data_IF_416582157529
#
_entry.id   IF_416582157529
#
_cell.length_a   1.000
_cell.length_b   1.000
_cell.length_c   1.000
_cell.angle_alpha   90.00
_cell.angle_beta   90.00
_cell.angle_gamma   90.00
#
_symmetry.space_group_name_H-M   'P 1'
#
loop_
_entity.id
_entity.type
_entity.pdbx_description
1 polymer ?
#
# COMPACT_ATOMS: atom_id res chain seq x y z
N UNK A 1 -1.45 42.12 11.27
CA UNK A 1 -2.28 40.91 10.89
C UNK A 1 -1.86 39.63 10.83
N UNK A 2 -1.77 39.29 12.66
CA UNK A 2 -0.86 37.87 12.17
C UNK A 2 -2.07 36.48 11.51
N UNK A 3 -1.13 36.16 10.23
CA UNK A 3 -1.66 35.70 9.67
C UNK A 3 -1.72 33.72 10.81
N UNK A 4 -2.78 33.58 10.86
CA UNK A 4 -2.76 32.25 11.96
C UNK A 4 -1.35 30.93 11.11
N UNK A 5 -1.71 30.31 11.49
CA UNK A 5 -1.20 28.86 11.34
C UNK A 5 -1.65 28.10 10.29
N UNK A 6 -0.87 28.82 8.86
CA UNK A 6 -0.95 27.92 7.77
C UNK A 6 -0.79 26.48 7.87
N UNK A 7 -2.05 25.60 7.54
CA UNK A 7 -2.75 24.33 7.43
C UNK A 7 -1.10 23.54 7.08
N UNK A 8 -0.75 22.35 7.32
CA UNK A 8 0.45 21.73 6.45
C UNK A 8 -0.68 21.42 5.02
N UNK A 9 -2.02 20.98 4.68
CA UNK A 9 -2.20 20.89 3.71
C UNK A 9 -2.44 22.35 3.07
N UNK A 10 -2.62 23.74 3.29
CA UNK A 10 -2.48 24.57 2.45
C UNK A 10 -1.44 24.75 1.41
N UNK A 11 0.13 24.31 2.79
CA UNK A 11 1.01 23.70 1.41
C UNK A 11 1.01 22.96 0.46
N UNK A 12 -0.06 22.38 0.30
CA UNK A 12 -0.11 20.86 -0.37
C UNK A 12 -1.23 21.54 -1.09
N UNK A 13 -2.20 22.64 -1.11
CA UNK A 13 -2.77 23.37 -2.39
C UNK A 13 -4.70 23.08 -1.83
N UNK A 14 -4.82 22.41 -0.52
CA UNK A 14 -5.59 21.94 -0.40
C UNK A 14 -6.63 22.26 0.61
N UNK A 15 -8.09 23.29 -0.11
CA UNK A 15 -9.13 24.14 0.64
C UNK A 15 -10.27 23.81 0.76
N UNK A 16 -10.40 22.61 0.56
CA UNK A 16 -12.02 21.98 0.90
C UNK A 16 -12.00 20.85 1.90
N UNK A 17 -13.25 20.83 2.69
CA UNK A 17 -13.22 20.06 3.34
C UNK A 17 -13.50 18.62 3.10
N UNK A 18 -14.24 18.46 2.15
CA UNK A 18 -14.72 16.88 1.01
C UNK A 18 -13.56 16.36 0.32
N UNK A 19 -12.16 17.10 0.49
CA UNK A 19 -11.25 16.69 -0.31
C UNK A 19 -10.21 16.40 0.63
N UNK A 20 -10.64 16.57 1.89
CA UNK A 20 -9.28 16.38 3.05
C UNK A 20 -9.34 14.68 2.81
N UNK A 21 -10.67 13.76 2.58
CA UNK A 21 -10.52 12.38 2.72
C UNK A 21 -9.08 11.59 1.88
N UNK A 22 -9.34 12.50 0.76
CA UNK A 22 -8.58 11.42 -1.00
C UNK A 22 -7.07 12.21 -0.44
N UNK A 23 -6.96 13.63 0.07
CA UNK A 23 -5.41 14.05 0.41
C UNK A 23 -4.84 13.84 2.02
N UNK A 24 -5.49 12.59 2.07
CA UNK A 24 -5.23 11.83 3.39
C UNK A 24 -4.31 10.51 3.19
N UNK A 25 -4.01 9.46 4.57
CA UNK A 25 -3.79 8.38 3.99
C UNK A 25 -4.62 7.28 4.49
N UNK A 26 -5.53 7.48 4.60
CA UNK A 26 -6.54 6.89 5.02
C UNK A 26 -7.05 5.81 3.83
N UNK A 27 -7.09 4.32 3.97
CA UNK A 27 -7.43 3.40 3.15
C UNK A 27 -6.24 2.83 3.07
N UNK A 28 -4.91 3.35 3.22
CA UNK A 28 -3.63 2.52 3.16
C UNK A 28 -3.56 1.95 4.56
N UNK A 29 -2.99 0.80 4.82
CA UNK A 29 -2.60 -0.01 6.17
C UNK A 29 -1.53 0.76 6.52
N UNK A 30 -0.30 1.05 5.73
CA UNK A 30 0.55 2.14 6.17
C UNK A 30 1.75 1.61 6.85
N UNK A 31 2.49 1.86 7.82
CA UNK A 31 3.58 1.25 8.73
C UNK A 31 4.74 2.32 9.14
N UNK A 32 5.74 1.70 8.80
CA UNK A 32 7.05 3.05 8.65
C UNK A 32 7.40 3.51 7.35
N UNK A 33 6.80 4.87 7.65
CA UNK A 33 6.83 5.91 6.35
C UNK A 33 8.30 5.54 6.11
N UNK A 34 9.56 5.61 6.65
CA UNK A 34 10.94 5.63 6.59
C UNK A 34 11.48 4.67 6.51
N UNK A 35 10.51 3.13 6.12
CA UNK A 35 11.11 1.87 5.18
C UNK A 35 11.36 2.27 3.81
N UNK A 36 12.46 1.25 4.09
CA UNK A 36 13.17 1.22 2.36
C UNK A 36 12.84 1.11 1.59
N UNK A 37 11.61 0.17 1.94
CA UNK A 37 10.49 -0.83 0.36
C UNK A 37 9.20 -0.15 0.87
N UNK A 38 8.42 0.51 -0.10
CA UNK A 38 7.39 0.78 -0.23
C UNK A 38 6.78 0.11 -1.00
N UNK A 39 5.16 -0.15 -0.79
CA UNK A 39 4.63 -1.45 -1.25
C UNK A 39 2.97 -0.47 -2.07
N UNK A 40 2.28 -0.95 -3.00
CA UNK A 40 1.60 -0.13 -3.41
C UNK A 40 0.87 -1.45 -3.91
N UNK A 41 -0.65 -0.91 -3.10
CA UNK A 41 -2.11 -1.77 -3.40
C UNK A 41 -3.03 -1.04 -4.49
N UNK A 42 -3.86 -1.65 -4.88
CA UNK A 42 -5.19 -0.37 -5.22
C UNK A 42 -6.24 -0.41 -4.40
N UNK A 43 -6.33 -1.80 -3.59
CA UNK A 43 -8.06 -1.87 -2.61
C UNK A 43 -8.75 -2.05 -3.25
N UNK A 44 -8.67 -3.11 -3.96
CA UNK A 44 -10.16 -3.99 -4.59
C UNK A 44 -10.16 -5.36 -3.37
N UNK A 45 -11.64 -5.72 -3.57
CA UNK A 45 -11.98 -6.70 -2.85
C UNK A 45 -11.46 -6.89 -0.99
N UNK A 46 -11.36 -5.36 -0.56
CA UNK A 46 -11.37 -5.04 1.18
C UNK A 46 -13.16 -4.99 1.11
N UNK A 47 -13.59 -4.67 2.71
CA UNK A 47 -14.23 -4.99 3.34
C UNK A 47 -14.57 -3.66 3.77
N UNK A 48 -16.04 -2.83 3.58
CA UNK A 48 -16.14 -1.51 4.28
C UNK A 48 -16.26 -1.69 5.69
N UNK A 49 -16.53 -2.46 6.59
CA UNK A 49 -16.44 -2.90 7.83
C UNK A 49 -15.03 -2.75 8.51
N UNK A 50 -14.04 -3.09 8.23
CA UNK A 50 -12.75 -3.06 7.88
C UNK A 50 -12.11 -1.40 7.95
N UNK A 51 -12.76 -1.17 6.92
CA UNK A 51 -12.44 0.97 6.73
C UNK A 51 -12.86 1.52 7.88
N UNK A 52 -13.95 1.06 7.91
CA UNK A 52 -14.48 1.71 9.10
C UNK A 52 -14.11 1.49 10.77
N UNK A 53 -14.19 0.66 10.76
CA UNK A 53 -13.36 -0.06 12.28
C UNK A 53 -12.23 0.43 12.23
N UNK A 54 -10.89 0.46 11.64
CA UNK A 54 -9.97 0.87 11.47
C UNK A 54 -9.25 2.10 11.82
N UNK A 55 -9.88 2.56 10.29
CA UNK A 55 -9.91 4.00 10.00
C UNK A 55 -10.78 4.78 11.52
N UNK A 56 -11.36 4.61 11.27
CA UNK A 56 -12.48 5.48 12.67
C UNK A 56 -11.74 5.91 13.72
N UNK A 57 -10.78 5.10 13.86
CA UNK A 57 -10.15 5.18 15.17
C UNK A 57 -9.07 6.25 15.24
N UNK A 58 -8.57 6.62 13.40
CA UNK A 58 -7.75 7.16 13.00
C UNK A 58 -8.20 8.44 12.60
N UNK A 59 -9.67 8.32 12.55
CA UNK A 59 -10.55 9.49 11.93
C UNK A 59 -11.26 10.54 13.31
N UNK A 60 -11.58 9.80 14.26
CA UNK A 60 -11.79 10.40 15.64
C UNK A 60 -10.89 10.80 16.40
N UNK A 61 -9.79 10.25 16.13
CA UNK A 61 -8.70 10.71 17.18
C UNK A 61 -7.58 11.96 16.97
N UNK A 62 -7.73 11.98 15.87
CA UNK A 62 -6.61 12.97 15.38
C UNK A 62 -6.83 14.01 13.82
N UNK A 63 -7.90 13.94 13.29
CA UNK A 63 -8.54 14.83 12.00
C UNK A 63 -8.69 16.37 12.66
N UNK A 64 -9.38 16.33 13.74
CA UNK A 64 -10.35 17.55 14.28
C UNK A 64 -8.89 18.09 15.04
N UNK A 65 -7.63 17.96 14.90
CA UNK A 65 -6.17 18.88 15.96
C UNK A 65 -5.29 19.17 14.73
N UNK A 66 -5.36 19.12 13.57
CA UNK A 66 -4.47 19.55 12.42
C UNK A 66 -3.41 20.02 12.68
N UNK A 67 -2.14 20.04 12.30
CA UNK A 67 -1.08 20.15 11.76
C UNK A 67 -0.43 19.20 11.03
N UNK A 68 -0.33 17.83 11.05
CA UNK A 68 0.90 17.05 10.54
C UNK A 68 -0.25 16.05 9.28
N UNK A 69 0.52 15.54 8.55
CA UNK A 69 -0.08 13.97 7.59
C UNK A 69 0.06 12.76 8.76
N UNK A 70 -0.94 12.29 9.40
CA UNK A 70 -0.94 11.34 10.25
C UNK A 70 -0.65 9.88 9.38
N UNK A 71 0.42 9.10 9.87
CA UNK A 71 0.91 8.13 9.50
C UNK A 71 0.61 7.12 9.94
N UNK A 72 -0.83 6.06 9.32
CA UNK A 72 -1.41 5.01 9.73
C UNK A 72 -0.43 3.75 10.30
N UNK A 73 -0.57 3.33 11.00
CA UNK A 73 0.02 1.75 11.54
C UNK A 73 -0.92 1.42 12.19
N UNK A 74 -0.75 -0.43 12.21
CA UNK A 74 -1.77 -1.10 12.98
C UNK A 74 -0.19 -1.47 14.24
N UNK A 75 -1.52 -1.91 15.27
CA UNK A 75 -0.65 -2.41 16.45
C UNK A 75 -1.91 -3.70 17.35
N UNK A 76 -1.46 -4.06 18.48
CA UNK A 76 -2.26 -5.39 18.89
C UNK A 76 -3.85 -4.49 18.69
N UNK A 77 -4.10 -2.93 19.35
CA UNK A 77 -5.32 -2.81 19.44
C UNK A 77 -6.08 -2.48 18.11
N UNK A 78 -5.54 -2.87 17.24
CA UNK A 78 -6.02 -3.11 16.23
C UNK A 78 -7.18 -4.09 15.63
N UNK A 79 -6.66 -5.39 16.52
CA UNK A 79 -7.38 -6.89 16.07
C UNK A 79 -8.35 -6.64 17.43
N UNK A 80 -8.21 -5.96 18.82
CA UNK A 80 -9.37 -6.40 19.69
C UNK A 80 -10.21 -5.39 19.57
N UNK A 81 -11.85 -6.33 19.54
CA UNK A 81 -12.82 -5.39 19.40
C UNK A 81 -13.85 -4.51 20.64
N UNK A 82 -14.42 -3.57 20.91
CA UNK A 82 -14.63 -3.34 21.72
C UNK A 82 -15.26 -4.38 23.26
N UNK A 83 -16.23 -5.04 22.66
CA UNK A 83 -16.13 -6.88 23.27
C UNK A 83 -14.92 -7.74 23.91
N UNK A 84 -14.24 -6.98 23.44
CA UNK A 84 -12.82 -8.03 24.19
C UNK A 84 -12.66 -9.51 23.13
N UNK A 85 -13.19 -9.89 22.06
CA UNK A 85 -13.21 -10.72 21.14
C UNK A 85 -12.03 -10.28 20.10
N UNK A 86 -11.19 -11.17 19.76
CA UNK A 86 -9.89 -10.60 19.05
C UNK A 86 -10.49 -11.19 17.56
N UNK A 87 -10.09 -10.08 16.82
CA UNK A 87 -11.09 -9.57 15.52
C UNK A 87 -9.97 -10.46 14.23
N UNK A 88 -9.67 -11.93 14.06
CA UNK A 88 -8.41 -12.38 13.40
C UNK A 88 -8.96 -12.44 11.91
N UNK A 89 -9.81 -11.33 11.29
CA UNK A 89 -10.61 -11.65 9.74
C UNK A 89 -8.93 -10.79 9.61
N UNK A 90 -8.51 -9.77 10.22
CA UNK A 90 -7.22 -9.36 9.01
C UNK A 90 -6.13 -10.25 9.36
N UNK A 91 -6.16 -11.29 9.96
CA UNK A 91 -5.10 -12.55 9.83
C UNK A 91 -5.37 -13.41 8.88
N UNK A 92 -7.10 -13.40 8.46
CA UNK A 92 -7.70 -14.27 7.04
C UNK A 92 -7.06 -13.72 5.93
N UNK A 93 -6.52 -12.52 5.76
CA UNK A 93 -6.28 -11.73 4.57
C UNK A 93 -5.42 -12.61 3.81
N UNK A 94 -5.43 -13.30 2.82
CA UNK A 94 -4.48 -13.86 1.57
C UNK A 94 -3.26 -13.19 1.58
N UNK A 95 -3.86 -10.97 1.25
CA UNK A 95 -2.61 -10.29 0.87
C UNK A 95 -1.85 -10.39 1.97
N UNK A 96 -2.70 -9.93 3.19
CA UNK A 96 -1.62 -9.41 4.36
C UNK A 96 -0.56 -10.84 4.56
N UNK A 97 -1.28 -11.95 4.38
CA UNK A 97 0.09 -12.99 4.22
C UNK A 97 0.89 -13.64 4.01
N UNK A 98 0.56 -12.75 2.49
CA UNK A 98 1.70 -13.68 1.84
C UNK A 98 2.67 -12.04 1.66
N UNK A 99 2.24 -10.44 1.77
CA UNK A 99 3.22 -9.46 2.34
C UNK A 99 4.21 -10.06 3.55
N UNK A 100 3.44 -10.60 4.38
CA UNK A 100 3.88 -10.87 5.65
C UNK A 100 5.14 -11.57 5.07
N UNK A 101 4.88 -12.82 4.27
CA UNK A 101 6.34 -13.69 4.17
C UNK A 101 6.82 -12.88 3.49
N UNK A 102 6.73 -11.96 2.19
CA UNK A 102 7.64 -11.14 1.84
C UNK A 102 8.81 -10.77 2.54
N UNK A 103 7.95 -9.49 3.37
CA UNK A 103 8.61 -8.68 4.39
C UNK A 103 9.51 -9.41 5.40
N UNK A 104 8.82 -10.64 5.49
CA UNK A 104 9.62 -11.32 6.09
C UNK A 104 11.02 -12.33 6.06
N UNK A 105 10.59 -12.32 4.46
CA UNK A 105 11.99 -12.91 3.24
C UNK A 105 13.07 -11.74 3.61
N UNK A 106 12.38 -10.57 3.09
CA UNK A 106 13.35 -9.74 3.47
C UNK A 106 14.25 -9.30 5.17
N UNK A 107 13.64 -10.08 5.66
CA UNK A 107 14.51 -10.02 6.83
C UNK A 107 15.10 -11.07 7.58
N UNK A 108 15.51 -12.01 6.25
CA UNK A 108 16.45 -12.93 6.79
C UNK A 108 17.33 -13.73 6.22
N UNK A 109 18.45 -12.61 5.47
CA UNK A 109 19.26 -12.80 5.21
C UNK A 109 20.33 -13.73 6.04
N UNK A 110 20.30 -13.29 7.36
CA UNK A 110 21.57 -13.68 8.44
C UNK A 110 20.64 -14.97 9.04
N UNK A 111 19.75 -16.12 8.60
CA UNK A 111 19.51 -16.43 9.66
C UNK A 111 18.63 -18.05 8.70
N UNK A 112 19.25 -19.08 9.13
CA UNK A 112 18.60 -20.56 8.18
C UNK A 112 17.61 -20.49 8.41
N UNK A 113 16.79 -20.66 7.21
CA UNK A 113 15.57 -21.43 6.91
C UNK A 113 14.46 -21.36 8.12
N UNK A 114 14.60 -20.39 8.93
CA UNK A 114 13.47 -20.37 9.70
C UNK A 114 12.05 -20.05 8.76
N UNK A 115 11.15 -20.91 8.81
CA UNK A 115 9.83 -20.63 8.79
C UNK A 115 8.86 -19.34 9.79
N UNK A 116 8.30 -18.64 9.30
CA UNK A 116 7.97 -17.76 10.07
C UNK A 116 6.84 -18.85 11.09
N UNK A 117 7.42 -18.93 12.29
CA UNK A 117 6.96 -20.35 12.88
C UNK A 117 5.21 -19.34 13.40
N UNK A 118 5.19 -18.21 13.33
CA UNK A 118 4.00 -17.56 13.96
C UNK A 118 3.61 -16.20 13.24
N UNK A 119 3.08 -16.27 11.53
CA UNK A 119 2.67 -15.68 10.57
C UNK A 119 1.47 -14.57 11.24
N UNK A 120 0.84 -14.99 12.37
CA UNK A 120 -0.23 -14.32 12.76
C UNK A 120 0.18 -13.28 13.35
N UNK A 121 1.57 -13.61 14.17
CA UNK A 121 1.99 -12.79 15.55
C UNK A 121 3.04 -11.68 14.42
N UNK A 122 3.52 -12.10 13.71
CA UNK A 122 4.13 -11.18 12.34
C UNK A 122 3.05 -10.27 12.04
N UNK A 123 2.19 -10.70 11.87
CA UNK A 123 1.15 -9.21 10.90
C UNK A 123 0.46 -8.38 11.99
N UNK A 124 0.61 -9.22 13.39
CA UNK A 124 -0.40 -8.52 14.15
C UNK A 124 0.80 -7.47 15.28
N UNK A 125 1.76 -7.68 14.94
CA UNK A 125 2.96 -7.33 15.61
C UNK A 125 3.83 -6.14 14.66
N UNK A 126 4.09 -6.41 13.70
CA UNK A 126 5.21 -6.15 12.73
C UNK A 126 5.17 -5.23 11.84
N UNK A 127 4.40 -6.57 10.65
CA UNK A 127 4.02 -5.92 9.37
C UNK A 127 3.68 -4.48 8.81
N UNK A 128 2.78 -4.25 9.41
CA UNK A 128 2.32 -2.77 9.31
C UNK A 128 2.20 -1.91 11.03
N UNK A 129 3.79 -2.80 11.65
CA UNK A 129 3.84 -1.35 12.99
C UNK A 129 4.77 -0.40 12.81
N UNK A 130 4.61 0.65 13.37
CA UNK A 130 5.52 1.54 13.26
C UNK A 130 7.24 1.66 12.44
N UNK A 131 7.56 0.33 13.17
CA UNK A 131 9.09 -0.04 12.79
C UNK A 131 9.25 -1.34 12.10
N UNK A 132 7.83 -1.28 11.08
CA UNK A 132 7.71 -2.11 9.73
C UNK A 132 8.97 -1.84 8.96
N UNK A 133 9.12 -2.81 8.30
CA UNK A 133 10.35 -3.01 6.92
C UNK A 133 9.80 -2.77 5.66
N UNK A 134 8.36 -2.20 5.83
CA UNK A 134 7.70 -1.57 4.77
C UNK A 134 6.57 -0.45 4.96
N UNK A 135 6.64 -0.13 4.12
CA UNK A 135 5.26 1.10 4.07
C UNK A 135 4.59 0.68 3.28
N UNK A 136 3.29 0.18 3.16
CA UNK A 136 2.08 0.58 2.49
C UNK A 136 0.88 1.48 2.23
N UNK A 137 1.03 1.86 1.07
CA UNK A 137 0.17 2.58 0.37
C UNK A 137 -0.79 1.78 -0.31
N UNK A 138 -2.28 2.19 -0.37
CA UNK A 138 -3.07 1.92 -1.18
C UNK A 138 -3.49 3.43 -2.27
N UNK A 139 -3.55 2.92 -3.33
CA UNK A 139 -4.01 4.23 -4.47
C UNK A 139 -5.20 4.61 -3.99
N UNK A 140 -6.31 3.74 -4.40
CA UNK A 140 -7.91 4.05 -3.58
C UNK A 140 -8.28 3.60 -2.79
N UNK A 141 -8.66 4.99 -1.69
CA UNK A 141 -8.60 4.52 -0.44
C UNK A 141 -10.31 3.59 0.33
N UNK A 142 -11.03 3.60 -1.14
CA UNK A 142 -12.02 2.57 -0.42
C UNK A 142 -12.23 1.36 -0.62
N UNK A 143 -12.46 0.26 0.25
CA UNK A 143 -12.48 -1.12 -0.41
C UNK A 143 -13.72 -1.23 -1.18
N UNK A 144 -13.51 -1.95 -2.26
CA UNK A 144 -14.32 -2.04 -3.59
C UNK A 144 -14.47 -3.71 -3.83
N UNK A 145 -15.37 -3.90 -2.69
CA UNK A 145 -15.68 -5.67 -2.84
C UNK A 145 -15.75 -6.65 -4.10
N UNK A 146 -16.42 -5.90 -5.34
CA UNK A 146 -16.57 -6.00 -6.78
C UNK A 146 -16.58 -5.06 -7.25
N UNK A 147 -16.51 -5.06 -9.14
CA UNK A 147 -16.48 -4.39 -10.17
C UNK A 147 -17.72 -3.21 -10.03
N UNK A 148 -18.93 -4.08 -10.15
CA UNK A 148 -20.03 -3.45 -9.69
C UNK A 148 -20.71 -2.51 -8.59
N UNK A 149 -19.67 -2.51 -7.84
CA UNK A 149 -20.01 -1.60 -6.71
C UNK A 149 -20.12 -0.21 -6.94
N UNK A 150 -21.46 0.09 -6.26
CA UNK A 150 -22.22 1.53 -6.25
C UNK A 150 -21.84 2.60 -4.83
N UNK A 151 -20.87 3.49 -5.01
CA UNK A 151 -19.72 4.28 -4.32
C UNK A 151 -21.26 5.25 -3.37
N UNK A 152 -22.54 4.71 -3.61
CA UNK A 152 -23.69 5.21 -2.57
C UNK A 152 -23.43 4.49 -1.10
N UNK A 153 -22.94 3.21 -1.36
CA UNK A 153 -22.85 2.65 0.04
C UNK A 153 -21.69 3.17 1.03
N UNK A 154 -21.02 4.25 0.54
CA UNK A 154 -19.71 4.71 0.88
C UNK A 154 -20.45 6.47 1.44
N UNK A 155 -21.79 6.92 1.45
CA UNK A 155 -22.33 8.06 2.07
C UNK A 155 -21.91 8.63 2.80
N UNK A 156 -22.25 7.56 4.00
CA UNK A 156 -21.95 7.45 6.00
C UNK A 156 -20.31 8.24 6.01
N UNK A 157 -19.57 7.72 5.03
CA UNK A 157 -18.22 8.09 5.19
C UNK A 157 -17.81 9.48 4.37
N UNK A 158 -18.27 9.42 2.96
CA UNK A 158 -17.78 10.32 2.31
C UNK A 158 -18.67 11.34 2.61
N UNK A 159 -19.38 11.62 3.57
CA UNK A 159 -20.71 12.93 2.92
C UNK A 159 -21.44 13.46 1.78
N UNK A 160 -20.64 12.17 0.39
CA UNK A 160 -21.50 12.73 -0.99
C UNK A 160 -21.24 11.60 -1.14
N UNK A 161 -22.68 11.42 -2.73
CA UNK A 161 -22.73 10.18 -3.30
C UNK A 161 -21.73 10.72 -5.14
N UNK A 162 -21.20 10.01 -5.23
CA UNK A 162 -20.02 10.02 -6.45
C UNK A 162 -20.28 8.86 -7.56
N UNK A 163 -20.01 9.21 -8.66
CA UNK A 163 -20.13 8.06 -9.70
C UNK A 163 -18.69 7.22 -9.57
N UNK A 164 -18.04 6.11 -9.84
CA UNK A 164 -17.02 5.42 -10.29
C UNK A 164 -16.19 6.61 -11.07
N UNK A 165 -16.51 7.62 -11.83
CA UNK A 165 -15.45 7.90 -12.13
C UNK A 165 -15.02 9.50 -11.98
N UNK A 166 -15.82 9.90 -11.16
CA UNK A 166 -15.88 11.29 -10.37
C UNK A 166 -15.00 10.89 -8.84
N UNK A 167 -15.16 9.47 -8.39
CA UNK A 167 -14.70 9.06 -7.00
C UNK A 167 -12.73 9.05 -7.89
N UNK A 168 -12.51 8.68 -9.17
CA UNK A 168 -11.37 8.17 -9.61
C UNK A 168 -10.71 9.13 -9.87
N UNK A 169 -11.21 10.49 -10.42
CA UNK A 169 -10.85 11.33 -10.59
C UNK A 169 -10.08 12.42 -9.47
N UNK A 170 -11.45 12.56 -8.66
CA UNK A 170 -11.06 12.97 -6.78
C UNK A 170 -9.64 12.04 -6.24
N UNK A 171 -9.13 10.68 -6.24
CA UNK A 171 -8.11 10.16 -5.91
C UNK A 171 -7.30 10.52 -7.34
N UNK A 172 -7.08 11.02 -8.50
CA UNK A 172 -6.31 10.98 -9.37
C UNK A 172 -5.50 12.90 -8.89
N UNK A 173 -6.65 13.68 -8.95
CA UNK A 173 -6.62 15.05 -8.18
C UNK A 173 -6.15 15.24 -7.13
N UNK A 174 -6.06 14.45 -6.04
CA UNK A 174 -5.27 14.38 -5.34
C UNK A 174 -4.16 13.81 -4.16
N UNK A 175 -5.15 12.59 -4.37
CA UNK A 175 -4.19 11.43 -3.32
C UNK A 175 -2.63 11.15 -4.11
N UNK A 176 -2.64 11.49 -6.22
CA UNK A 176 -1.96 10.74 -6.57
C UNK A 176 -0.72 11.75 -6.33
N UNK A 177 -1.06 12.97 -6.45
CA UNK A 177 -0.01 14.23 -6.07
C UNK A 177 0.35 14.15 -4.67
N UNK A 178 -0.28 13.03 -3.77
CA UNK A 178 0.10 13.00 -2.11
C UNK A 178 1.17 12.12 -2.23
N UNK A 179 0.75 11.24 -2.96
CA UNK A 179 1.78 10.18 -2.99
C UNK A 179 3.11 10.28 -3.32
N UNK A 180 3.09 11.09 -4.23
CA UNK A 180 4.39 11.46 -5.26
C UNK A 180 5.59 12.52 -4.38
N UNK A 181 4.44 13.82 -3.97
CA UNK A 181 5.33 14.50 -2.81
C UNK A 181 5.95 13.57 -1.41
N UNK A 182 5.25 12.47 -1.15
CA UNK A 182 5.70 11.39 0.34
C UNK A 182 6.73 10.64 -0.51
N UNK A 183 7.10 10.00 -1.71
CA UNK A 183 8.22 9.31 -2.34
C UNK A 183 9.54 10.44 -2.13
N UNK A 184 8.91 11.93 -2.66
CA UNK A 184 10.31 12.76 -3.54
C UNK A 184 10.70 13.45 -1.64
N UNK A 185 9.98 13.56 -0.40
CA UNK A 185 10.44 13.24 0.44
C UNK A 185 10.95 12.11 1.84
N UNK A 186 10.68 11.19 1.06
CA UNK A 186 11.33 10.08 1.91
C UNK A 186 12.13 8.65 1.35
N UNK A 187 11.91 8.87 0.20
CA UNK A 187 13.16 8.52 -1.09
C UNK A 187 12.93 7.29 -0.53
N UNK A 188 12.25 5.94 -0.77
CA UNK A 188 12.30 4.65 -0.77
C UNK A 188 13.62 4.54 -1.59
N UNK A 189 13.95 3.21 -1.16
CA UNK A 189 14.89 2.57 -2.32
C UNK A 189 14.06 1.89 -3.29
N UNK A 190 13.07 1.45 -3.49
CA UNK A 190 11.69 0.33 -3.81
C UNK A 190 10.92 0.81 -3.59
N UNK A 191 9.95 0.74 -4.73
CA UNK A 191 8.40 0.73 -4.82
C UNK A 191 7.80 -0.47 -5.24
N UNK A 192 7.24 -1.30 -4.77
CA UNK A 192 6.47 -2.71 -5.29
C UNK A 192 5.28 -2.30 -5.23
N UNK A 193 4.76 -2.39 -6.61
CA UNK A 193 3.06 -2.54 -7.16
C UNK A 193 2.49 -3.56 -7.04
N UNK A 194 1.27 -3.92 -6.72
CA UNK A 194 0.59 -5.53 -6.98
C UNK A 194 -0.42 -4.98 -7.54
N UNK A 195 -0.47 -5.50 -8.60
CA UNK A 195 -1.91 -5.62 -9.32
C UNK A 195 -1.85 -6.30 -10.29
N UNK A 196 -3.30 -6.80 -11.22
CA UNK A 196 -3.45 -7.71 -12.44
C UNK A 196 -4.03 -7.35 -13.50
N UNK A 197 -2.83 -6.75 -14.79
CA UNK A 197 -3.98 -6.38 -15.78
C UNK A 197 -3.47 -5.14 -16.32
N UNK A 198 -3.66 -4.88 -17.44
CA UNK A 198 -3.87 -3.51 -18.03
C UNK A 198 -4.21 -2.58 -17.10
N UNK A 199 -5.15 -2.31 -16.46
CA UNK A 199 -5.70 -1.36 -15.75
C UNK A 199 -5.27 -0.81 -14.67
N UNK A 200 -4.77 -1.83 -13.74
CA UNK A 200 -4.24 -1.42 -12.86
C UNK A 200 -2.72 -0.97 -12.98
N UNK A 201 -1.76 -1.18 -13.78
CA UNK A 201 -0.72 -1.14 -14.49
C UNK A 201 -0.86 0.57 -14.85
N UNK A 202 -2.28 0.83 -15.48
CA UNK A 202 -2.50 2.35 -15.77
C UNK A 202 -2.37 3.09 -14.87
N UNK A 203 -2.90 2.54 -13.47
CA UNK A 203 -3.42 3.50 -12.50
C UNK A 203 -1.71 3.45 -11.78
N UNK A 204 -0.88 2.72 -11.39
CA UNK A 204 -0.07 2.89 -10.55
C UNK A 204 1.36 3.78 -11.60
N UNK A 205 1.27 3.65 -12.77
CA UNK A 205 1.77 4.20 -14.27
C UNK A 205 0.88 6.04 -13.75
N UNK A 206 -0.14 6.10 -14.02
CA UNK A 206 -0.56 7.74 -13.70
C UNK A 206 -0.36 7.96 -12.05
N UNK A 207 -0.37 7.43 -10.93
CA UNK A 207 0.04 7.77 -10.01
C UNK A 207 1.66 7.98 -9.66
N UNK A 208 2.20 7.49 -10.41
CA UNK A 208 4.01 7.92 -10.05
C UNK A 208 4.08 8.60 -11.30
N UNK A 209 3.43 9.38 -11.74
CA UNK A 209 3.46 10.08 -13.21
C UNK A 209 4.76 9.52 -14.61
N UNK A 210 4.90 7.72 -14.08
CA UNK A 210 5.84 7.39 -14.94
C UNK A 210 5.07 7.50 -16.48
N UNK A 211 5.86 7.92 -17.32
CA UNK A 211 5.21 7.62 -18.71
C UNK A 211 5.62 6.45 -19.37
N UNK A 212 5.16 5.78 -20.36
CA UNK A 212 5.21 4.53 -21.41
C UNK A 212 7.02 4.41 -22.11
N UNK A 213 7.18 5.56 -22.30
CA UNK A 213 8.62 5.90 -22.82
C UNK A 213 9.68 5.30 -21.99
N UNK A 214 9.01 5.49 -20.41
CA UNK A 214 10.54 5.31 -19.38
C UNK A 214 10.37 4.18 -18.73
N UNK A 215 9.50 3.36 -19.46
CA UNK A 215 9.06 2.14 -19.08
C UNK A 215 10.20 1.23 -19.48
N UNK A 216 11.55 0.75 -18.88
CA UNK A 216 12.01 -0.53 -19.34
C UNK A 216 11.55 -1.56 -19.74
N UNK A 217 11.72 -1.92 -20.75
CA UNK A 217 10.91 -3.61 -21.43
C UNK A 217 10.58 -4.93 -19.99
N UNK A 218 9.84 -5.04 -20.02
CA UNK A 218 9.68 -6.09 -19.09
C UNK A 218 10.21 -7.00 -18.99
N UNK A 219 11.40 -7.29 -17.78
CA UNK A 219 12.03 -8.50 -17.16
C UNK A 219 11.36 -9.14 -16.82
N UNK A 220 11.12 -10.60 -17.77
CA UNK A 220 11.15 -11.90 -17.20
C UNK A 220 11.77 -12.34 -15.93
N UNK A 221 11.20 -12.27 -14.90
CA UNK A 221 11.92 -13.47 -14.61
C UNK A 221 11.46 -14.88 -14.36
N UNK A 222 12.57 -15.80 -14.99
CA UNK A 222 12.24 -17.34 -14.55
C UNK A 222 12.75 -17.24 -12.97
N UNK A 223 11.81 -17.43 -12.25
CA UNK A 223 11.63 -18.20 -10.90
C UNK A 223 11.65 -19.33 -11.07
N UNK A 224 13.20 -20.35 -11.60
CA UNK A 224 12.83 -21.72 -11.58
C UNK A 224 12.57 -22.17 -10.15
N UNK A 225 11.69 -22.04 -9.49
CA UNK A 225 11.14 -23.26 -8.47
C UNK A 225 10.53 -24.18 -9.43
N UNK A 226 10.78 -26.00 -8.49
CA UNK A 226 9.93 -26.81 -9.03
C UNK A 226 8.39 -26.59 -8.47
N UNK A 227 8.32 -25.53 -8.17
CA UNK A 227 6.83 -25.21 -7.88
C UNK A 227 5.67 -24.47 -8.98
N UNK A 228 6.78 -24.27 -9.75
CA UNK A 228 6.16 -23.23 -10.95
C UNK A 228 5.67 -23.77 -12.36
N UNK A 229 4.41 -23.91 -13.49
CA UNK A 229 4.65 -24.65 -14.36
C UNK A 229 5.05 -23.75 -15.37
N UNK A 230 4.79 -22.12 -15.08
CA UNK A 230 5.14 -21.42 -16.24
C UNK A 230 5.86 -20.07 -15.19
N UNK A 231 7.26 -19.14 -16.37
CA UNK A 231 7.71 -18.13 -15.97
C UNK A 231 6.44 -16.71 -15.59
N UNK A 232 7.03 -16.08 -14.88
CA UNK A 232 6.03 -14.49 -14.89
C UNK A 232 6.88 -13.58 -14.86
N UNK A 233 5.99 -12.65 -15.75
CA UNK A 233 6.29 -11.20 -15.66
C UNK A 233 6.43 -10.14 -15.01
N UNK A 234 6.91 -9.35 -14.65
CA UNK A 234 7.01 -8.50 -14.43
C UNK A 234 7.55 -7.59 -14.52
N UNK A 235 6.62 -5.81 -14.24
CA UNK A 235 7.49 -4.24 -15.38
C UNK A 235 8.63 -3.86 -14.15
N UNK A 236 9.47 -3.69 -14.67
CA UNK A 236 10.67 -2.51 -14.36
C UNK A 236 10.57 -1.05 -14.38
N UNK A 237 10.10 -0.66 -14.04
CA UNK A 237 9.90 1.23 -14.12
C UNK A 237 10.91 1.87 -13.35
N UNK A 238 10.97 3.05 -13.55
CA UNK A 238 12.01 4.04 -12.91
C UNK A 238 10.73 5.29 -12.24
N UNK A 239 11.23 5.45 -11.04
CA UNK A 239 10.34 6.77 -10.60
C UNK A 239 11.63 8.05 -10.88
N UNK A 240 11.42 8.95 -11.14
CA UNK A 240 12.41 9.75 -10.81
C UNK A 240 11.76 11.19 -10.15
N UNK A 241 12.76 11.56 -9.12
CA UNK A 241 12.28 12.45 -7.45
C UNK A 241 13.03 13.70 -8.80
N UNK A 242 12.45 14.95 -8.09
CA UNK A 242 12.80 16.16 -8.57
C UNK A 242 14.26 16.45 -7.98
N UNK A 243 14.98 15.56 -7.02
CA UNK A 243 16.14 15.94 -6.98
C UNK A 243 16.80 14.97 -7.64
N UNK A 244 16.67 14.69 -9.05
CA UNK A 244 17.31 13.14 -10.02
C UNK A 244 18.03 12.41 -9.49
N UNK A 245 17.56 11.92 -8.62
CA UNK A 245 17.40 10.18 -8.04
C UNK A 245 16.42 9.62 -8.26
N UNK A 246 17.02 8.36 -8.91
CA UNK A 246 16.14 7.64 -9.61
C UNK A 246 15.88 6.06 -8.53
N UNK A 247 14.78 5.57 -8.75
CA UNK A 247 14.17 5.40 -7.73
C UNK A 247 13.09 3.89 -8.79
N UNK A 248 13.88 2.12 -8.55
CA UNK A 248 12.96 1.11 -9.01
C UNK A 248 11.75 0.99 -8.71
N UNK A 249 10.98 0.89 -9.65
CA UNK A 249 9.51 0.57 -9.50
C UNK A 249 9.39 -0.80 -10.15
N UNK A 250 8.82 -1.74 -9.49
CA UNK A 250 8.35 -3.14 -9.69
C UNK A 250 6.78 -3.24 -9.45
N UNK A 251 5.90 -3.99 -10.70
CA UNK A 251 5.06 -3.80 -10.78
C UNK A 251 5.07 -5.45 -11.38
N UNK A 252 3.71 -5.83 -10.46
CA UNK A 252 3.84 -7.56 -10.08
C UNK A 252 2.52 -8.14 -9.74
N UNK A 253 2.31 -8.86 -10.50
CA UNK A 253 0.62 -9.67 -10.56
C UNK A 253 0.02 -9.60 -9.16
N UNK A 254 -0.97 -9.45 -8.84
CA UNK A 254 -1.69 -9.59 -7.40
C UNK A 254 -1.79 -11.07 -6.92
N UNK A 255 -1.55 -10.75 -5.47
CA UNK A 255 -1.10 -12.01 -4.95
C UNK A 255 -2.08 -12.96 -4.64
N UNK A 256 -3.63 -12.54 -4.32
CA UNK A 256 -4.39 -13.51 -3.80
C UNK A 256 -5.40 -14.62 -4.63
N UNK A 257 -5.71 -15.51 -4.58
CA UNK A 257 -6.49 -16.72 -5.20
C UNK A 257 -7.79 -16.45 -5.84
N UNK A 258 -8.00 -15.11 -5.97
CA UNK A 258 -9.33 -14.82 -6.80
C UNK A 258 -8.81 -15.49 -8.59
N UNK A 259 -7.51 -15.54 -8.68
CA UNK A 259 -6.96 -15.83 -9.63
C UNK A 259 -5.55 -17.23 -9.82
N UNK A 260 -6.05 -18.14 -9.24
CA UNK A 260 -5.73 -19.45 -8.95
C UNK A 260 -3.93 -19.77 -8.85
N UNK A 261 -3.54 -18.20 -8.65
CA UNK A 261 -1.95 -18.20 -9.11
C UNK A 261 -1.00 -17.34 -7.63
N UNK A 262 -1.75 -17.27 -6.74
CA UNK A 262 -0.78 -16.80 -5.52
C UNK A 262 0.60 -17.13 -5.20
N UNK A 263 1.52 -16.68 -5.12
CA UNK A 263 2.70 -17.27 -4.57
C UNK A 263 2.57 -17.96 -3.47
N UNK A 264 3.58 -18.86 -3.74
CA UNK A 264 4.03 -20.49 -2.31
C UNK A 264 4.28 -18.71 -1.71
N UNK A 265 4.53 -19.19 -0.16
CA UNK A 265 5.74 -18.26 0.60
C UNK A 265 6.71 -18.51 0.47
N UNK A 266 7.68 -19.95 -0.20
CA UNK A 266 8.71 -19.54 -0.92
C UNK A 266 9.06 -18.91 -1.76
N UNK A 267 8.34 -18.35 -2.53
CA UNK A 267 8.89 -17.52 -3.57
C UNK A 267 8.55 -16.07 -3.09
N UNK A 268 7.71 -16.13 -2.51
CA UNK A 268 7.79 -14.70 -1.73
C UNK A 268 9.16 -14.51 -0.80
N UNK A 269 9.40 -14.93 -0.39
CA UNK A 269 11.00 -15.70 -0.19
C UNK A 269 12.02 -15.19 -0.65
N UNK A 270 12.25 -16.31 -2.26
CA UNK A 270 13.32 -16.12 -3.13
C UNK A 270 13.17 -15.19 -3.78
N UNK A 271 11.82 -14.02 -3.92
CA UNK A 271 12.00 -13.08 -4.51
C UNK A 271 12.40 -11.79 -3.68
N UNK A 272 12.12 -11.51 -2.70
CA UNK A 272 12.53 -10.91 -1.56
C UNK A 272 14.57 -11.18 -1.40
N UNK A 273 14.72 -12.31 -1.15
CA UNK A 273 16.20 -12.49 -1.43
C UNK A 273 16.91 -11.77 -2.75
N UNK A 274 15.70 -12.06 -3.92
CA UNK A 274 16.35 -11.28 -5.05
C UNK A 274 16.41 -9.99 -4.89
N UNK A 275 15.29 -9.37 -4.38
CA UNK A 275 15.23 -7.79 -4.01
C UNK A 275 16.52 -7.59 -3.73
N UNK A 276 16.76 -7.94 -2.15
CA UNK A 276 18.13 -7.55 -1.61
C UNK A 276 19.12 -7.66 -2.46
N UNK A 277 19.17 -8.47 -3.41
CA UNK A 277 20.34 -8.71 -4.79
C UNK A 277 20.47 -7.54 -5.39
N UNK A 278 19.30 -7.02 -5.42
CA UNK A 278 19.28 -5.32 -6.48
C UNK A 278 19.07 -4.43 -5.35
N UNK A 279 19.64 -4.64 -4.15
CA UNK A 279 19.86 -3.12 -3.11
C UNK A 279 18.98 -2.81 -2.82
N UNK A 280 17.62 -3.35 -2.66
CA UNK A 280 16.95 -3.54 -1.59
C UNK A 280 17.20 -3.64 -0.07
N UNK A 281 17.96 -2.75 0.54
CA UNK A 281 18.77 -2.73 1.79
C UNK A 281 17.20 -2.02 2.83
N UNK A 282 17.29 -3.30 3.93
CA UNK A 282 16.57 -2.92 4.98
C UNK A 282 16.92 -1.75 6.01
N UNK A 283 17.92 -0.86 6.02
CA UNK A 283 18.27 -0.30 6.88
C UNK A 283 18.61 1.19 6.07
#
# INVERSE_FOLDING_TARGET
>A
METGPTSHFDQFGFANKDEIFYSTLAGCDGGNINAKVWTFGLEWSGNKDSLTQWQYKYYKKNLNERNEIMIPYRDEECFTLQSKVVNDYLLKNQFDNLLANFTYGLTLINTDDKKIEDTHNFIKKTLYGKESQIFKLNLFPLPLPEHTFHFTEYFDILGIQLSKKEYLQKCKDNRFPLFRKLIDKYTPNVIICFGIGEESKKFFMECLAISKENASSPKKFNVTTPDYDAPREFIKLEYQTPSTQKIPVYILPFLTTRFRTGWKNEVARKFAAWGHSQGWELS
#
